data_IF_749715708437
#
_entry.id   IF_749715708437
#
_cell.length_a   1.000
_cell.length_b   1.000
_cell.length_c   1.000
_cell.angle_alpha   90.00
_cell.angle_beta   90.00
_cell.angle_gamma   90.00
#
_symmetry.space_group_name_H-M   'P 1'
#
loop_
_entity.id
_entity.type
_entity.pdbx_description
1 polymer ?
#
# COMPACT_ATOMS: atom_id res chain seq x y z
N UNK A 1 -14.77 5.03 5.82
CA UNK A 1 -15.46 5.65 3.89
C UNK A 1 -15.11 6.60 3.39
N UNK A 2 -14.06 7.21 3.31
CA UNK A 2 -13.94 9.00 2.88
C UNK A 2 -13.60 8.37 1.47
N UNK A 3 -12.38 7.52 0.99
CA UNK A 3 -12.19 7.17 -0.41
C UNK A 3 -13.01 6.45 -1.05
N UNK A 4 -13.08 6.48 -2.23
CA UNK A 4 -13.33 5.02 -3.31
C UNK A 4 -12.80 4.81 -3.97
N UNK A 5 -13.47 2.84 -4.02
CA UNK A 5 -12.23 1.92 -4.73
C UNK A 5 -11.31 2.35 -5.89
N UNK A 6 -12.54 3.13 -6.84
CA UNK A 6 -11.85 3.70 -7.75
C UNK A 6 -10.57 4.87 -7.54
N UNK A 7 -10.86 5.36 -6.66
CA UNK A 7 -9.75 6.49 -6.13
C UNK A 7 -8.31 5.79 -5.76
N UNK A 8 -9.04 4.35 -4.58
CA UNK A 8 -7.69 4.13 -4.22
C UNK A 8 -6.97 3.30 -5.21
N UNK A 9 -7.52 2.65 -6.42
CA UNK A 9 -6.82 1.72 -7.04
C UNK A 9 -6.05 3.12 -8.06
N UNK A 10 -6.67 4.04 -8.43
CA UNK A 10 -6.04 5.07 -9.18
C UNK A 10 -4.52 5.42 -8.39
N UNK A 11 -4.96 6.23 -7.36
CA UNK A 11 -3.66 5.95 -6.33
C UNK A 11 -2.46 5.25 -6.29
N UNK A 12 -3.28 3.80 -6.12
CA UNK A 12 -2.00 2.74 -5.68
C UNK A 12 -1.81 2.52 -6.97
N UNK A 13 -1.75 2.84 -8.79
CA UNK A 13 -0.99 2.70 -9.63
C UNK A 13 0.00 3.36 -9.55
N UNK A 14 0.00 4.81 -9.58
CA UNK A 14 0.56 6.56 -9.41
C UNK A 14 1.66 5.93 -8.13
N UNK A 15 1.31 5.04 -7.01
CA UNK A 15 2.05 4.95 -5.86
C UNK A 15 3.05 3.68 -6.38
N UNK A 16 2.71 2.76 -6.90
CA UNK A 16 2.90 1.33 -7.42
C UNK A 16 4.03 2.04 -8.85
N UNK A 17 3.91 2.71 -9.26
CA UNK A 17 4.86 3.87 -10.57
C UNK A 17 6.11 4.24 -10.27
N UNK A 18 5.86 4.75 -9.22
CA UNK A 18 6.94 5.83 -8.10
C UNK A 18 7.94 4.78 -7.48
N UNK A 19 7.30 3.77 -6.72
CA UNK A 19 8.06 2.69 -6.19
C UNK A 19 8.55 1.35 -7.37
N UNK A 20 8.58 1.98 -8.57
CA UNK A 20 8.81 1.49 -9.59
C UNK A 20 10.78 0.99 -9.49
N UNK A 21 10.79 -0.20 -9.19
CA UNK A 21 11.88 -1.26 -9.75
C UNK A 21 11.27 -2.43 -10.70
N UNK A 22 12.17 -3.44 -10.57
CA UNK A 22 11.87 -4.20 -11.25
C UNK A 22 10.31 -5.43 -10.78
N UNK A 23 10.54 -4.88 -9.72
CA UNK A 23 9.68 -5.90 -9.05
C UNK A 23 7.82 -5.43 -9.36
N UNK A 24 7.20 -4.94 -10.12
CA UNK A 24 5.91 -4.70 -9.98
C UNK A 24 5.43 -4.45 -11.46
N UNK A 25 4.30 -5.44 -11.97
CA UNK A 25 4.03 -4.75 -12.94
C UNK A 25 2.93 -3.63 -12.97
N UNK A 26 2.46 -2.88 -14.19
CA UNK A 26 1.68 -2.04 -14.36
C UNK A 26 0.35 -2.33 -13.49
N UNK A 27 0.12 -3.69 -14.12
CA UNK A 27 -1.35 -5.14 -13.60
C UNK A 27 -1.05 -5.50 -12.46
N UNK A 28 -0.19 -5.24 -11.08
CA UNK A 28 0.30 -6.08 -10.17
C UNK A 28 -0.77 -5.82 -8.88
N UNK A 29 -2.24 -4.82 -9.05
CA UNK A 29 -3.14 -5.15 -8.54
C UNK A 29 -4.08 -6.12 -8.39
N UNK A 30 -3.98 -6.84 -7.42
CA UNK A 30 -5.30 -8.52 -7.47
C UNK A 30 -6.54 -7.74 -6.90
N UNK A 31 -6.54 -7.34 -5.63
CA UNK A 31 -7.13 -6.82 -4.58
C UNK A 31 -7.17 -5.87 -4.15
N UNK A 32 -8.25 -4.94 -3.42
CA UNK A 32 -8.40 -3.61 -3.01
C UNK A 32 -10.28 -4.06 -1.43
N UNK A 33 -9.15 -4.60 -0.49
CA UNK A 33 -10.60 -4.42 0.44
C UNK A 33 -9.83 -3.10 1.02
N UNK A 34 -11.61 -2.85 1.99
CA UNK A 34 -11.63 -1.70 2.79
C UNK A 34 -11.66 -2.48 4.37
N UNK A 35 -10.79 -1.63 5.09
CA UNK A 35 -10.76 -2.80 6.33
C UNK A 35 -11.32 -1.05 7.48
N UNK A 36 -12.12 -1.46 8.35
CA UNK A 36 -12.20 -0.69 9.70
C UNK A 36 -11.10 -0.58 10.83
N UNK A 37 -11.06 0.34 11.16
CA UNK A 37 -9.60 0.27 12.47
C UNK A 37 -10.26 -0.97 13.73
N UNK A 38 -11.10 -1.20 13.96
CA UNK A 38 -11.76 -2.17 14.72
C UNK A 38 -11.93 -3.53 14.20
N UNK A 39 -11.21 -3.88 13.02
CA UNK A 39 -11.51 -5.03 11.95
C UNK A 39 -10.52 -5.81 12.07
N UNK A 40 -9.40 -5.17 12.15
CA UNK A 40 -7.89 -5.67 11.77
C UNK A 40 -7.70 -6.23 13.51
N UNK A 41 -7.94 -7.51 13.94
CA UNK A 41 -7.39 -8.01 15.18
C UNK A 41 -6.28 -8.29 15.09
N UNK A 42 -5.34 -7.87 13.91
CA UNK A 42 -4.12 -8.37 14.52
C UNK A 42 -2.70 -7.00 14.24
N UNK A 43 -2.97 -5.70 13.60
CA UNK A 43 -2.53 -4.84 13.74
C UNK A 43 -2.63 -3.43 15.20
N UNK A 44 -2.36 -3.62 16.72
CA UNK A 44 -2.02 -2.65 17.32
C UNK A 44 -1.47 -1.48 16.62
N UNK A 45 -0.72 -1.73 15.17
CA UNK A 45 -0.50 -0.09 14.19
C UNK A 45 -1.37 0.52 13.63
N UNK A 46 -2.34 0.47 13.82
CA UNK A 46 -3.62 0.28 12.66
C UNK A 46 -4.54 1.49 13.31
N UNK A 47 -3.61 2.56 13.29
CA UNK A 47 -4.99 3.70 14.46
C UNK A 47 -5.92 4.44 13.51
N UNK A 48 -6.17 4.28 12.63
CA UNK A 48 -6.95 4.64 11.94
C UNK A 48 -8.04 3.50 10.90
N UNK A 49 -9.17 4.24 9.82
CA UNK A 49 -9.37 3.39 8.81
C UNK A 49 -8.53 3.04 7.87
N UNK A 50 -8.43 2.10 7.06
CA UNK A 50 -7.71 1.76 5.97
C UNK A 50 -7.59 0.56 4.89
N UNK A 51 -6.77 0.99 3.73
CA UNK A 51 -7.56 -0.20 2.07
C UNK A 51 -6.08 -0.65 2.37
N UNK A 52 -6.57 -2.08 2.49
CA UNK A 52 -5.45 -2.94 1.96
C UNK A 52 -5.37 -3.48 0.75
N UNK A 53 -4.92 -3.68 -0.06
CA UNK A 53 -4.12 -3.86 -1.61
C UNK A 53 -3.52 -5.02 -1.49
N UNK A 54 -3.69 -5.67 -2.26
CA UNK A 54 -3.08 -7.14 -2.65
C UNK A 54 -2.51 -6.99 -3.92
N UNK A 55 -0.97 -6.92 -3.26
CA UNK A 55 -0.08 -6.90 -5.06
C UNK A 55 0.40 -8.03 -5.22
N UNK A 56 0.78 -8.68 -6.83
CA UNK A 56 1.16 -9.00 -7.09
C UNK A 56 2.78 -9.03 -7.30
N UNK A 57 3.57 -9.65 -6.44
CA UNK A 57 4.93 -9.51 -6.83
C UNK A 57 5.09 -10.39 -8.11
N UNK A 58 7.18 -10.18 -7.94
CA UNK A 58 7.52 -11.44 -8.74
C UNK A 58 7.47 -12.30 -8.17
N UNK A 59 7.49 -13.30 -9.29
CA UNK A 59 7.19 -14.78 -8.93
C UNK A 59 6.05 -15.35 -8.07
N UNK A 60 4.77 -14.71 -8.70
CA UNK A 60 3.51 -14.85 -8.15
C UNK A 60 3.66 -15.03 -6.44
N UNK A 61 4.47 -13.84 -6.00
CA UNK A 61 4.19 -13.61 -4.37
C UNK A 61 3.40 -12.71 -4.17
N UNK A 62 2.74 -12.80 -3.31
CA UNK A 62 2.30 -11.48 -2.59
C UNK A 62 2.18 -10.76 -1.81
N UNK A 63 2.46 -9.24 -1.75
CA UNK A 63 2.72 -8.09 -1.32
C UNK A 63 1.43 -7.43 -0.89
N UNK A 64 0.94 -6.50 0.26
CA UNK A 64 0.06 -5.79 1.05
C UNK A 64 1.08 -4.39 1.02
N UNK A 65 0.03 -3.77 0.07
CA UNK A 65 -0.18 -2.31 0.58
C UNK A 65 -1.10 -1.38 1.21
N UNK A 66 -0.76 -1.05 2.20
CA UNK A 66 -1.82 -0.39 3.07
C UNK A 66 -1.88 0.97 2.79
N UNK A 67 -3.16 1.67 2.87
CA UNK A 67 -3.81 2.71 2.47
C UNK A 67 -4.06 3.56 3.31
N UNK A 68 -3.80 4.25 3.75
CA UNK A 68 -5.15 5.66 4.70
C UNK A 68 -6.54 6.00 3.94
N UNK A 69 -7.44 5.74 4.54
CA UNK A 69 -8.97 5.84 4.04
C UNK A 69 -8.83 7.34 3.99
N UNK A 70 -8.32 8.12 5.35
CA UNK A 70 -8.27 9.34 5.72
C UNK A 70 -7.63 10.50 4.85
N UNK A 71 -6.90 10.16 3.87
CA UNK A 71 -5.36 11.09 3.24
C UNK A 71 -5.60 10.36 2.11
N UNK A 72 -5.87 9.21 1.86
CA UNK A 72 -5.54 8.10 0.27
C UNK A 72 -4.36 8.36 0.23
N UNK A 73 -2.76 8.30 1.39
CA UNK A 73 -1.54 8.11 1.06
C UNK A 73 -1.40 6.89 1.52
N UNK A 74 0.09 6.23 0.67
CA UNK A 74 0.51 5.02 1.36
C UNK A 74 1.05 5.01 2.68
N UNK A 75 0.73 4.37 3.60
CA UNK A 75 1.61 3.82 4.70
C UNK A 75 2.62 2.91 4.99
N UNK A 76 2.00 1.88 4.40
CA UNK A 76 3.46 1.06 4.30
C UNK A 76 2.96 0.00 3.45
N UNK A 77 4.05 -0.73 3.10
CA UNK A 77 4.01 -1.96 2.33
C UNK A 77 4.57 -3.60 3.06
N UNK A 78 4.14 -4.53 2.97
CA UNK A 78 4.56 -5.63 3.82
C UNK A 78 4.62 -6.59 2.78
N UNK A 79 5.68 -6.96 2.61
CA UNK A 79 6.23 -7.81 1.49
C UNK A 79 5.87 -9.11 1.95
N UNK A 80 5.63 -9.94 1.03
CA UNK A 80 6.02 -12.07 0.53
C UNK A 80 6.72 -12.43 1.75
N UNK A 81 7.57 -11.82 2.03
CA UNK A 81 9.31 -11.89 3.11
C UNK A 81 9.09 -11.50 4.41
N UNK A 82 7.85 -11.11 4.91
CA UNK A 82 7.42 -10.06 5.89
C UNK A 82 8.26 -9.52 6.64
N UNK A 83 9.03 -8.44 5.59
CA UNK A 83 9.09 -6.86 5.57
C UNK A 83 8.21 -6.12 5.31
N UNK A 84 8.27 -5.62 6.47
CA UNK A 84 7.52 -4.00 6.84
C UNK A 84 7.97 -2.56 6.38
N UNK A 85 7.89 -2.39 5.24
CA UNK A 85 8.46 -1.20 4.90
C UNK A 85 7.60 -0.03 5.21
N UNK A 86 8.09 1.38 5.92
CA UNK A 86 7.04 2.43 5.68
C UNK A 86 7.25 3.39 4.25
N UNK A 87 6.08 3.85 3.71
CA UNK A 87 6.19 4.65 2.51
C UNK A 87 6.14 5.75 2.64
N UNK A 88 6.98 7.05 2.31
CA UNK A 88 7.11 8.31 2.43
C UNK A 88 6.93 9.12 0.54
N UNK A 89 6.49 10.40 0.87
CA UNK A 89 6.61 11.00 -0.11
C UNK A 89 6.95 12.31 0.14
N UNK A 90 7.80 12.14 -1.05
CA UNK A 90 8.88 13.83 -0.95
C UNK A 90 8.52 14.84 -1.63
N UNK A 91 9.06 16.11 -1.32
CA UNK A 91 8.52 17.11 -1.78
C UNK A 91 7.98 17.78 -2.84
N UNK A 92 8.55 16.78 -4.29
CA UNK A 92 8.39 16.59 -5.78
C UNK A 92 6.77 15.82 -5.79
N UNK A 93 6.61 15.24 -4.56
CA UNK A 93 5.13 14.69 -4.63
C UNK A 93 5.25 12.95 -5.22
N UNK A 94 6.75 12.69 -5.20
CA UNK A 94 6.97 11.18 -5.27
C UNK A 94 7.27 10.39 -4.69
N UNK A 95 6.47 8.99 -4.29
CA UNK A 95 6.30 8.29 -3.11
C UNK A 95 8.13 7.45 -3.52
N UNK A 96 8.59 7.01 -2.49
CA UNK A 96 9.71 6.28 -1.84
C UNK A 96 9.94 5.11 -0.25
N UNK A 97 10.43 3.90 -0.59
CA UNK A 97 10.48 3.13 0.70
C UNK A 97 12.04 3.55 2.07
N UNK A 98 11.21 3.53 2.64
CA UNK A 98 12.16 3.91 4.10
C UNK A 98 12.93 2.90 4.12
N UNK A 99 14.68 3.04 4.32
CA UNK A 99 15.36 2.14 4.37
C UNK A 99 15.42 1.97 6.32
N UNK A 100 15.45 0.44 6.33
CA UNK A 100 16.11 0.55 7.73
C UNK A 100 17.35 0.57 7.72
N UNK A 101 18.33 1.42 8.44
CA UNK A 101 19.59 1.58 8.99
C UNK A 101 20.07 0.91 9.39
#
# INVERSE_FOLDING_TARGET
MIQTKEKILEKTHMIMKDLQGKRYKETCVRKINFHKKNDTLHSQELTSDVWVISLNSIFDKIDFLTVSDETGEPVFIRRFSYQVQEIKKDSNGKYYLVKED
#
